data_IF_112403471155
#
_entry.id   IF_112403471155
#
_cell.length_a   1.000
_cell.length_b   1.000
_cell.length_c   1.000
_cell.angle_alpha   90.00
_cell.angle_beta   90.00
_cell.angle_gamma   90.00
#
_symmetry.space_group_name_H-M   'P 1'
#
loop_
_entity.id
_entity.type
_entity.pdbx_description
1 polymer ?
#
# COMPACT_ATOMS: atom_id res chain seq x y z
N UNK A 1 -36.99 26.44 17.52
CA UNK A 1 -37.59 25.64 15.65
C UNK A 1 -39.37 24.35 16.34
N UNK A 2 -39.53 24.47 15.08
CA UNK A 2 -40.21 23.07 15.15
C UNK A 2 -39.84 21.65 14.13
N UNK A 3 -39.92 20.74 14.64
CA UNK A 3 -39.38 19.53 14.03
C UNK A 3 -40.53 19.35 12.66
N UNK A 4 -40.27 19.01 11.63
CA UNK A 4 -40.69 18.95 10.08
C UNK A 4 -41.50 17.26 10.14
N UNK A 5 -40.95 16.62 10.61
CA UNK A 5 -41.35 15.29 10.79
C UNK A 5 -42.30 14.70 12.10
N UNK A 6 -42.26 15.66 13.15
CA UNK A 6 -43.38 15.36 14.13
C UNK A 6 -44.09 16.44 14.89
N UNK A 7 -44.19 17.45 14.67
CA UNK A 7 -44.69 18.91 15.11
C UNK A 7 -43.97 19.56 16.33
N UNK A 8 -42.74 18.86 17.38
CA UNK A 8 -42.09 18.74 18.11
C UNK A 8 -41.19 19.82 18.56
N UNK A 9 -41.59 20.70 19.43
CA UNK A 9 -40.53 21.76 19.29
C UNK A 9 -38.78 21.50 19.45
N UNK A 10 -38.42 22.39 19.08
CA UNK A 10 -36.67 21.97 18.75
C UNK A 10 -35.60 22.78 19.21
N UNK A 11 -34.84 22.51 20.06
CA UNK A 11 -33.84 23.39 20.70
C UNK A 11 -32.83 23.85 19.74
N UNK A 12 -32.56 24.48 20.20
CA UNK A 12 -31.29 25.81 19.33
C UNK A 12 -30.00 25.19 19.22
N UNK A 13 -29.43 24.91 17.96
CA UNK A 13 -28.32 24.01 17.83
C UNK A 13 -28.40 22.63 17.80
N UNK A 14 -29.61 21.68 17.72
CA UNK A 14 -29.89 20.52 17.46
C UNK A 14 -29.71 19.80 15.99
N UNK A 15 -28.92 18.48 16.23
CA UNK A 15 -28.69 18.32 15.03
C UNK A 15 -29.84 17.07 15.21
N UNK A 16 -30.15 16.59 16.19
CA UNK A 16 -31.44 15.65 15.69
C UNK A 16 -32.98 16.37 16.90
N UNK A 17 -34.33 15.95 16.41
CA UNK A 17 -35.32 15.98 17.04
C UNK A 17 -34.86 15.21 18.40
N UNK A 18 -34.89 15.85 19.44
CA UNK A 18 -34.90 14.92 20.73
C UNK A 18 -35.99 14.04 21.14
N UNK A 19 -37.19 14.71 20.12
CA UNK A 19 -38.57 14.07 20.62
C UNK A 19 -38.70 12.60 19.46
N UNK A 20 -37.83 12.34 18.20
CA UNK A 20 -38.60 11.42 17.09
C UNK A 20 -37.69 11.10 16.73
N UNK A 21 -35.97 11.50 17.00
CA UNK A 21 -34.94 11.31 16.37
C UNK A 21 -34.81 11.55 14.55
N UNK A 22 -35.62 12.16 14.25
CA UNK A 22 -35.44 12.79 12.88
C UNK A 22 -34.28 13.66 12.38
N UNK A 23 -33.73 13.74 12.37
CA UNK A 23 -32.77 14.90 11.77
C UNK A 23 -32.78 16.33 11.67
N UNK A 24 -32.09 16.94 11.83
CA UNK A 24 -32.22 18.78 11.77
C UNK A 24 -31.10 19.38 10.48
N UNK A 25 -31.61 19.86 9.69
CA UNK A 25 -30.66 20.17 9.09
C UNK A 25 -30.25 22.07 9.84
N UNK A 26 -29.07 22.06 9.61
CA UNK A 26 -28.42 23.66 10.04
C UNK A 26 -29.10 24.58 9.46
N UNK A 27 -29.21 25.70 10.45
CA UNK A 27 -30.21 26.78 10.18
C UNK A 27 -29.71 27.81 9.17
N UNK A 28 -28.41 27.83 8.54
CA UNK A 28 -28.01 28.53 7.68
C UNK A 28 -28.60 28.13 6.13
N UNK A 29 -29.60 28.25 6.01
CA UNK A 29 -30.43 27.89 4.92
C UNK A 29 -29.95 28.38 3.57
N UNK A 30 -29.97 28.12 2.48
CA UNK A 30 -31.34 27.79 1.31
C UNK A 30 -31.55 26.64 1.50
N UNK A 31 -33.00 26.34 0.47
CA UNK A 31 -33.70 25.18 0.04
C UNK A 31 -32.98 25.23 -1.00
N UNK A 32 -32.78 24.29 -1.65
CA UNK A 32 -32.51 23.52 -3.06
C UNK A 32 -33.37 22.34 -3.57
N UNK A 33 -34.44 22.80 -4.17
CA UNK A 33 -35.39 21.88 -4.48
C UNK A 33 -36.59 22.02 -5.96
N UNK A 34 -36.06 22.32 -7.00
CA UNK A 34 -36.92 21.93 -8.13
C UNK A 34 -36.02 22.02 -9.57
N UNK A 35 -36.53 20.70 -10.18
CA UNK A 35 -35.96 20.47 -11.62
C UNK A 35 -36.33 21.74 -12.22
N UNK A 36 -35.28 21.53 -13.29
CA UNK A 36 -35.76 21.95 -15.47
C UNK A 36 -35.11 23.16 -15.54
N UNK A 37 -33.63 23.43 -16.65
CA UNK A 37 -34.18 23.74 -18.04
C UNK A 37 -34.03 25.03 -18.82
N UNK A 38 -33.04 25.52 -18.58
CA UNK A 38 -32.96 26.74 -19.78
C UNK A 38 -31.87 26.82 -20.06
N UNK A 39 -31.32 26.82 -21.52
CA UNK A 39 -29.94 27.25 -21.52
C UNK A 39 -30.08 27.36 -23.15
N UNK A 40 -29.05 28.32 -23.90
CA UNK A 40 -28.12 29.26 -23.06
C UNK A 40 -28.67 30.78 -23.72
N UNK A 41 -28.17 32.17 -24.81
CA UNK A 41 -26.82 31.64 -25.51
C UNK A 41 -25.91 32.58 -25.19
N UNK A 42 -24.13 32.27 -25.16
CA UNK A 42 -23.50 33.17 -26.67
C UNK A 42 -22.59 34.33 -25.74
N UNK A 43 -21.33 34.79 -25.02
CA UNK A 43 -20.36 34.45 -26.20
C UNK A 43 -18.95 35.13 -25.57
N UNK A 44 -17.70 34.35 -26.46
CA UNK A 44 -16.64 34.83 -26.29
C UNK A 44 -15.72 35.91 -25.51
N UNK A 45 -14.50 35.67 -25.30
CA UNK A 45 -13.36 34.55 -26.37
C UNK A 45 -12.45 35.48 -25.70
N UNK A 46 -11.07 34.29 -25.67
CA UNK A 46 -9.61 34.78 -26.07
C UNK A 46 -8.93 35.56 -24.35
N UNK A 47 -7.76 35.24 -23.75
CA UNK A 47 -6.93 35.55 -24.19
C UNK A 47 -5.37 34.32 -24.35
N UNK A 48 -5.09 33.68 -25.02
CA UNK A 48 -3.54 32.79 -25.05
C UNK A 48 -2.47 34.19 -24.85
N UNK A 49 -1.22 33.67 -24.53
CA UNK A 49 -0.16 34.05 -24.25
C UNK A 49 1.18 33.03 -23.80
N UNK A 50 1.83 32.76 -24.45
CA UNK A 50 3.11 31.90 -24.67
C UNK A 50 3.50 31.93 -25.84
N UNK A 51 4.76 32.32 -25.45
CA UNK A 51 6.07 32.20 -25.66
C UNK A 51 7.15 32.56 -25.24
N UNK A 52 8.69 31.83 -24.95
CA UNK A 52 9.16 30.86 -25.67
C UNK A 52 10.43 29.90 -25.50
N UNK A 53 11.17 29.50 -26.34
CA UNK A 53 12.30 28.83 -26.13
C UNK A 53 13.54 29.22 -26.96
N UNK A 54 14.72 29.61 -26.11
CA UNK A 54 16.02 29.20 -27.30
C UNK A 54 17.15 29.37 -25.76
N UNK A 55 18.33 28.68 -25.56
CA UNK A 55 19.21 27.54 -26.71
C UNK A 55 20.29 29.01 -27.32
N UNK A 56 21.18 28.80 -26.32
CA UNK A 56 23.18 29.11 -27.17
C UNK A 56 23.85 28.58 -26.11
N UNK A 57 25.16 28.63 -26.60
CA UNK A 57 26.15 27.88 -26.03
C UNK A 57 27.47 28.55 -25.80
N UNK A 58 28.30 28.52 -24.62
CA UNK A 58 29.77 28.38 -24.95
C UNK A 58 30.58 27.43 -23.69
N UNK A 59 31.21 26.14 -24.11
CA UNK A 59 32.51 26.53 -23.91
C UNK A 59 33.76 27.27 -22.50
N UNK A 60 34.49 27.06 -21.71
CA UNK A 60 35.63 25.93 -22.22
C UNK A 60 35.86 25.32 -20.81
N UNK A 61 36.34 24.13 -20.31
CA UNK A 61 37.96 23.86 -20.58
C UNK A 61 38.02 22.31 -20.70
N UNK A 62 38.99 21.65 -21.00
CA UNK A 62 40.23 21.07 -20.52
C UNK A 62 39.81 20.05 -19.50
N UNK A 63 40.46 19.06 -19.79
CA UNK A 63 41.71 18.12 -20.70
C UNK A 63 41.75 16.53 -20.71
N UNK A 64 42.83 16.20 -20.74
CA UNK A 64 43.61 14.67 -21.24
C UNK A 64 42.81 13.45 -22.00
N UNK A 65 43.64 13.70 -23.45
CA UNK A 65 43.84 13.13 -24.31
C UNK A 65 43.46 11.38 -24.59
N UNK A 66 43.24 10.89 -25.78
CA UNK A 66 43.15 9.51 -26.43
C UNK A 66 44.01 8.76 -26.22
N UNK A 67 44.40 7.13 -26.62
CA UNK A 67 44.62 6.63 -27.82
C UNK A 67 44.37 5.26 -27.69
N UNK A 68 43.69 4.38 -28.47
CA UNK A 68 43.93 3.05 -29.15
C UNK A 68 44.70 3.47 -30.08
N UNK A 69 45.55 2.29 -31.31
CA UNK A 69 45.12 1.04 -31.15
C UNK A 69 46.44 -0.02 -31.20
N UNK A 70 46.59 -1.18 -32.12
CA UNK A 70 47.24 -1.97 -32.38
C UNK A 70 48.48 -1.57 -33.48
N UNK A 71 49.44 -2.65 -33.75
CA UNK A 71 49.77 -3.77 -33.82
C UNK A 71 51.57 -4.21 -33.86
N UNK A 72 51.99 -4.95 -34.19
CA UNK A 72 52.19 -6.09 -34.98
C UNK A 72 53.65 -6.69 -34.98
N UNK A 73 53.45 -8.20 -35.81
CA UNK A 73 54.64 -9.52 -36.10
C UNK A 73 55.72 -9.23 -34.88
N UNK A 74 56.96 -10.30 -34.84
CA UNK A 74 57.02 -11.51 -35.67
C UNK A 74 56.86 -13.04 -34.52
N UNK A 75 57.55 -13.78 -35.38
CA UNK A 75 57.17 -15.70 -35.19
C UNK A 75 57.76 -16.21 -36.63
N UNK A 76 58.58 -17.22 -36.20
CA UNK A 76 58.04 -18.92 -35.48
C UNK A 76 59.61 -19.28 -34.75
N UNK A 77 60.14 -20.15 -35.24
CA UNK A 77 59.96 -21.53 -34.31
C UNK A 77 61.25 -21.90 -33.50
N UNK A 78 61.22 -23.09 -32.71
CA UNK A 78 62.04 -24.47 -32.51
C UNK A 78 61.30 -25.54 -31.81
N UNK A 79 61.10 -26.30 -32.86
CA UNK A 79 60.05 -27.43 -32.94
C UNK A 79 61.84 -28.89 -32.30
N UNK A 80 61.46 -29.69 -31.49
CA UNK A 80 61.53 -31.02 -31.56
C UNK A 80 61.28 -31.90 -30.28
N UNK A 81 61.15 -33.40 -30.49
CA UNK A 81 60.83 -33.95 -29.44
C UNK A 81 62.07 -35.15 -29.44
N UNK A 82 61.79 -36.55 -28.98
CA UNK A 82 62.51 -37.99 -28.78
C UNK A 82 63.75 -37.96 -27.93
N UNK A 83 63.23 -38.83 -27.17
CA UNK A 83 63.24 -40.18 -26.85
C UNK A 83 64.39 -41.01 -26.31
N UNK A 84 63.61 -41.99 -25.73
CA UNK A 84 64.76 -43.90 -25.22
C UNK A 84 65.12 -43.11 -24.01
N UNK A 85 65.44 -43.97 -22.83
CA UNK A 85 65.19 -44.85 -22.40
C UNK A 85 66.62 -45.74 -21.91
N UNK A 86 67.14 -46.34 -21.38
CA UNK A 86 66.36 -47.27 -20.22
C UNK A 86 67.19 -47.79 -18.80
N UNK A 87 66.37 -48.53 -18.44
CA UNK A 87 67.39 -49.36 -16.84
C UNK A 87 67.24 -49.37 -15.65
N UNK A 88 66.41 -49.44 -14.68
CA UNK A 88 66.60 -50.24 -13.81
C UNK A 88 67.14 -50.19 -12.22
N UNK A 89 66.80 -49.92 -11.44
CA UNK A 89 66.94 -50.84 -9.99
C UNK A 89 65.93 -50.59 -8.84
N UNK A 90 65.89 -51.69 -8.03
CA UNK A 90 63.98 -51.82 -7.07
C UNK A 90 64.81 -51.75 -5.87
N UNK A 91 63.79 -50.92 -5.43
CA UNK A 91 63.32 -51.66 -4.23
C UNK A 91 61.95 -50.88 -3.60
N UNK A 92 60.60 -51.68 -2.76
CA UNK A 92 59.65 -51.42 -1.88
C UNK A 92 59.88 -52.05 -0.70
N UNK A 93 59.01 -51.43 0.43
CA UNK A 93 57.71 -50.59 0.23
C UNK A 93 57.38 -49.35 1.30
N UNK A 94 56.75 -48.30 1.67
CA UNK A 94 55.84 -47.88 2.29
C UNK A 94 54.74 -46.87 2.21
N UNK A 95 53.61 -47.05 3.16
CA UNK A 95 52.26 -46.87 3.17
C UNK A 95 51.75 -45.22 1.96
N UNK A 96 51.44 -46.22 1.09
CA UNK A 96 49.95 -45.18 0.55
C UNK A 96 49.17 -44.66 1.85
N UNK A 97 49.28 -43.27 1.94
CA UNK A 97 48.09 -42.44 3.32
C UNK A 97 46.98 -41.66 2.03
N UNK A 98 45.97 -42.51 2.02
CA UNK A 98 44.70 -41.88 0.76
C UNK A 98 44.59 -40.86 0.81
N UNK A 99 44.64 -40.45 -0.32
CA UNK A 99 44.36 -38.53 -0.77
C UNK A 99 42.94 -38.35 -1.06
N UNK A 100 41.36 -39.52 -0.90
CA UNK A 100 40.72 -39.96 -1.11
C UNK A 100 39.74 -38.31 -0.29
N UNK A 101 39.82 -38.43 1.59
CA UNK A 101 39.04 -37.79 2.18
C UNK A 101 39.24 -36.54 1.99
N UNK A 102 39.63 -35.47 1.50
CA UNK A 102 39.50 -34.41 0.85
C UNK A 102 38.04 -33.59 0.10
N UNK A 103 37.75 -34.94 -0.60
CA UNK A 103 36.59 -35.06 -1.57
C UNK A 103 35.36 -35.51 -1.28
N UNK A 104 35.34 -36.17 -0.25
CA UNK A 104 34.20 -36.71 0.66
C UNK A 104 33.43 -35.94 1.56
N UNK A 105 34.22 -34.81 2.09
CA UNK A 105 33.73 -33.44 2.84
C UNK A 105 33.39 -32.10 1.84
N UNK A 106 34.32 -31.80 0.59
CA UNK A 106 33.74 -31.12 -0.24
C UNK A 106 32.72 -31.05 -0.68
N UNK A 107 32.02 -32.87 -1.30
CA UNK A 107 31.23 -32.59 -1.83
C UNK A 107 29.66 -32.19 -1.29
N UNK A 108 29.50 -32.78 -0.37
CA UNK A 108 28.28 -32.08 0.96
C UNK A 108 28.41 -30.81 1.17
N UNK A 109 29.09 -30.33 1.35
CA UNK A 109 29.70 -29.27 1.57
C UNK A 109 29.56 -28.22 0.22
N UNK A 110 29.88 -28.76 -1.15
CA UNK A 110 29.17 -27.88 -2.16
C UNK A 110 27.95 -27.94 -2.34
N UNK A 111 27.41 -29.30 -2.60
CA UNK A 111 25.92 -29.49 -2.48
C UNK A 111 25.24 -28.84 -1.87
N UNK A 112 25.63 -28.27 0.03
CA UNK A 112 24.76 -27.49 0.61
C UNK A 112 25.04 -26.12 0.44
N UNK A 113 25.73 -25.90 0.08
CA UNK A 113 25.76 -24.09 -0.78
C UNK A 113 25.04 -24.26 -1.70
N UNK A 114 24.97 -25.07 -3.08
CA UNK A 114 24.43 -25.13 -3.96
C UNK A 114 22.58 -24.65 -3.48
N UNK A 115 22.26 -25.74 -2.50
CA UNK A 115 21.12 -25.69 -2.10
C UNK A 115 20.68 -24.37 -1.28
N UNK A 116 21.79 -23.56 -0.68
CA UNK A 116 21.76 -22.31 0.24
C UNK A 116 21.58 -21.49 -1.20
N UNK A 117 22.21 -21.49 -2.08
CA UNK A 117 22.36 -20.21 -2.94
C UNK A 117 20.96 -20.38 -3.97
N UNK A 118 20.64 -21.80 -4.17
CA UNK A 118 18.81 -21.60 -4.53
C UNK A 118 17.64 -21.43 -3.67
N UNK A 119 17.96 -21.32 -2.57
CA UNK A 119 17.37 -21.15 -1.20
C UNK A 119 17.52 -19.70 -1.15
N UNK A 120 18.26 -18.84 -1.71
CA UNK A 120 18.77 -17.34 -1.53
C UNK A 120 18.10 -17.18 -2.90
N UNK A 121 18.32 -17.00 -3.89
CA UNK A 121 17.95 -17.02 -4.69
C UNK A 121 15.86 -16.95 -5.34
N UNK A 122 15.46 -18.13 -4.38
CA UNK A 122 14.26 -18.25 -4.57
C UNK A 122 12.93 -17.28 -2.81
N UNK A 123 14.61 -17.29 -2.09
CA UNK A 123 14.09 -16.10 -0.92
C UNK A 123 13.82 -14.60 -1.50
N UNK A 124 14.89 -14.41 -2.57
CA UNK A 124 14.99 -13.14 -2.91
C UNK A 124 13.80 -13.09 -4.19
N UNK A 125 13.46 -14.05 -4.61
CA UNK A 125 12.20 -13.80 -5.70
C UNK A 125 11.01 -13.12 -5.18
N UNK A 126 10.83 -13.87 -3.86
CA UNK A 126 9.56 -14.09 -3.12
C UNK A 126 9.27 -12.84 -2.14
N UNK A 127 10.21 -12.41 -1.70
CA UNK A 127 10.00 -10.85 -0.97
C UNK A 127 10.77 -9.21 -1.98
N UNK A 128 10.38 -9.47 -3.80
CA UNK A 128 10.33 -8.75 -4.28
C UNK A 128 9.60 -7.69 -3.78
N UNK A 129 9.93 -5.99 -3.82
CA UNK A 129 9.18 -5.24 -3.92
C UNK A 129 8.01 -5.19 -5.29
N UNK A 130 8.35 -5.41 -6.38
CA UNK A 130 7.19 -5.62 -7.24
C UNK A 130 6.75 -6.41 -7.55
N UNK A 131 7.18 -8.16 -7.41
CA UNK A 131 6.05 -9.00 -6.62
C UNK A 131 5.04 -8.52 -5.62
N UNK A 132 5.53 -7.55 -4.99
CA UNK A 132 4.55 -7.40 -3.65
C UNK A 132 3.55 -6.47 -4.28
N UNK A 133 3.38 -5.38 -5.33
CA UNK A 133 2.80 -4.58 -5.82
C UNK A 133 1.80 -5.73 -7.00
N UNK A 134 1.95 -6.65 -7.83
CA UNK A 134 2.15 -7.99 -8.43
C UNK A 134 0.51 -8.54 -7.65
N UNK A 135 1.26 -8.98 -6.44
CA UNK A 135 0.21 -9.86 -5.63
C UNK A 135 -0.97 -8.82 -5.35
N UNK A 136 -0.68 -7.71 -4.92
CA UNK A 136 -1.72 -6.92 -4.18
C UNK A 136 -2.87 -6.48 -5.48
N UNK A 137 -2.10 -6.30 -6.43
CA UNK A 137 -3.33 -6.09 -8.01
C UNK A 137 -4.40 -7.14 -8.30
N UNK A 138 -3.51 -8.45 -8.37
CA UNK A 138 -4.33 -9.37 -8.44
C UNK A 138 -5.09 -9.78 -7.06
N UNK A 139 -5.07 -9.58 -5.87
CA UNK A 139 -5.96 -10.18 -5.48
C UNK A 139 -7.13 -8.84 -4.70
N UNK A 140 -6.92 -7.82 -5.77
CA UNK A 140 -8.15 -6.74 -5.73
C UNK A 140 -8.54 -7.15 -6.98
N UNK A 141 -8.42 -7.51 -8.01
CA UNK A 141 -8.78 -8.48 -9.34
C UNK A 141 -9.30 -9.22 -8.74
N UNK A 142 -8.78 -10.55 -8.34
CA UNK A 142 -9.84 -11.72 -7.75
C UNK A 142 -10.73 -11.30 -6.69
N UNK A 143 -10.92 -10.35 -5.93
CA UNK A 143 -11.54 -9.70 -5.16
C UNK A 143 -11.03 -10.47 -3.73
N UNK A 144 -9.77 -11.19 -3.64
CA UNK A 144 -9.19 -12.23 -3.09
C UNK A 144 -8.88 -11.54 -1.23
N UNK A 145 -10.28 -11.58 -0.62
CA UNK A 145 -10.33 -11.21 0.92
C UNK A 145 -9.51 -11.34 2.10
N UNK A 146 -8.91 -13.03 1.78
CA UNK A 146 -7.82 -13.34 2.93
C UNK A 146 -6.64 -13.30 2.30
N UNK A 147 -6.21 -12.90 1.04
CA UNK A 147 -4.74 -12.54 0.58
C UNK A 147 -4.57 -11.08 1.17
N UNK A 148 -5.47 -10.67 0.91
CA UNK A 148 -5.37 -8.74 0.96
C UNK A 148 -5.08 -8.55 2.63
N UNK A 149 -6.05 -9.31 3.19
CA UNK A 149 -6.15 -9.59 4.57
C UNK A 149 -4.45 -9.63 5.36
N UNK A 150 -4.01 -10.45 4.64
CA UNK A 150 -2.58 -11.10 4.93
C UNK A 150 -1.17 -9.99 4.28
N UNK A 151 -1.67 -8.88 3.59
CA UNK A 151 -0.71 -8.62 2.63
C UNK A 151 -1.51 -6.74 2.86
N UNK A 152 -1.85 -6.53 3.56
CA UNK A 152 -2.22 -5.26 4.16
C UNK A 152 -1.82 -5.00 5.53
N UNK A 153 -0.55 -4.23 5.82
CA UNK A 153 -0.33 -4.13 7.47
C UNK A 153 -0.78 -2.69 8.16
N UNK A 154 -1.33 -2.25 9.39
CA UNK A 154 -1.36 -1.01 10.06
C UNK A 154 -0.25 -1.21 10.92
N UNK A 155 0.19 0.35 11.52
CA UNK A 155 0.76 0.65 12.25
C UNK A 155 0.23 0.05 13.77
N UNK A 156 -0.62 0.17 14.21
CA UNK A 156 -1.27 -0.69 15.09
C UNK A 156 -1.48 -2.32 15.28
N UNK A 157 -1.85 -2.91 15.99
CA UNK A 157 -1.74 -4.49 15.96
C UNK A 157 -3.97 -4.40 15.98
N UNK A 158 -4.58 -3.33 15.22
CA UNK A 158 -6.27 -3.80 14.68
C UNK A 158 -5.88 -5.22 13.85
N UNK A 159 -6.67 -6.09 14.03
CA UNK A 159 -6.87 -7.09 13.27
C UNK A 159 -7.69 -6.93 12.07
N UNK A 160 -7.28 -6.78 10.91
CA UNK A 160 -8.03 -6.26 9.45
C UNK A 160 -8.83 -7.50 9.69
N UNK A 161 -10.21 -6.68 9.18
CA UNK A 161 -11.41 -7.86 9.55
C UNK A 161 -11.62 -7.76 7.84
N UNK A 162 -12.43 -8.80 7.04
CA UNK A 162 -13.26 -8.73 6.26
C UNK A 162 -14.16 -7.35 5.86
N UNK A 163 -14.53 -6.89 6.88
CA UNK A 163 -15.46 -5.80 6.43
C UNK A 163 -14.66 -4.27 6.24
N UNK A 164 -13.13 -4.36 6.51
CA UNK A 164 -12.56 -3.09 6.01
C UNK A 164 -12.30 -3.31 5.08
N UNK A 165 -11.68 -4.64 4.23
CA UNK A 165 -11.22 -5.10 2.88
C UNK A 165 -12.67 -4.70 2.37
N UNK A 166 -13.24 -5.29 2.24
CA UNK A 166 -14.30 -5.33 1.59
C UNK A 166 -15.25 -3.76 1.18
N UNK A 167 -14.56 -2.84 2.50
CA UNK A 167 -14.84 -1.70 1.99
C UNK A 167 -13.64 -0.86 1.43
N UNK A 168 -12.06 -1.22 1.62
CA UNK A 168 -11.55 -0.54 0.27
C UNK A 168 -11.79 -1.07 -0.86
N UNK A 169 -11.99 -2.05 -1.29
CA UNK A 169 -12.65 -3.11 -2.50
C UNK A 169 -13.70 -2.63 -3.18
N UNK A 170 -14.79 -1.80 -2.55
CA UNK A 170 -15.49 -1.28 -2.66
C UNK A 170 -15.46 0.68 -3.16
N UNK A 171 -14.56 0.78 -2.72
CA UNK A 171 -14.08 2.26 -2.67
C UNK A 171 -13.16 2.17 -3.80
N UNK A 172 -11.94 1.27 -4.03
CA UNK A 172 -11.46 1.19 -5.46
C UNK A 172 -12.15 0.73 -6.67
N UNK A 173 -13.38 -0.13 -6.74
CA UNK A 173 -14.40 -0.21 -7.61
C UNK A 173 -15.25 1.26 -7.92
N UNK A 174 -15.53 2.32 -7.22
CA UNK A 174 -16.11 3.28 -7.01
C UNK A 174 -15.31 4.77 -7.81
N UNK A 175 -13.94 4.39 -7.76
CA UNK A 175 -12.88 5.10 -7.50
C UNK A 175 -11.69 4.61 -8.36
N UNK A 176 -12.32 4.55 -9.93
CA UNK A 176 -10.97 3.30 -10.75
C UNK A 176 -9.84 4.20 -10.77
N UNK A 177 -10.21 5.92 -10.61
CA UNK A 177 -8.81 6.65 -10.90
C UNK A 177 -7.88 6.53 -9.95
N UNK A 178 -8.54 6.88 -8.34
CA UNK A 178 -7.54 6.62 -7.31
C UNK A 178 -7.00 5.73 -6.88
N UNK A 179 -8.13 4.23 -7.40
CA UNK A 179 -6.96 3.21 -7.18
C UNK A 179 -5.69 2.83 -8.37
N UNK A 180 -6.24 3.48 -9.40
CA UNK A 180 -4.89 3.50 -10.52
C UNK A 180 -3.62 4.85 -10.24
N UNK A 181 -4.07 5.70 -9.16
CA UNK A 181 -2.96 6.59 -8.73
C UNK A 181 -2.42 5.75 -7.71
N UNK A 182 -3.35 5.08 -6.96
CA UNK A 182 -2.35 4.17 -5.84
C UNK A 182 -1.39 3.15 -6.28
N UNK A 183 -2.03 2.26 -7.47
CA UNK A 183 -0.91 1.28 -7.91
C UNK A 183 -0.36 2.18 -8.70
N UNK A 184 -0.02 3.28 -9.13
CA UNK A 184 1.20 4.01 -9.85
C UNK A 184 2.46 4.49 -8.73
N UNK A 185 2.07 5.03 -7.64
CA UNK A 185 2.84 4.98 -6.70
C UNK A 185 3.14 4.51 -5.86
N UNK A 186 2.36 2.81 -6.02
CA UNK A 186 2.70 1.40 -5.59
C UNK A 186 4.13 1.20 -6.23
N UNK A 187 4.23 1.17 -7.65
CA UNK A 187 5.10 0.56 -8.87
C UNK A 187 5.91 1.77 -8.80
N UNK A 188 6.18 2.93 -8.75
CA UNK A 188 6.95 3.60 -8.65
C UNK A 188 8.21 3.51 -7.75
N UNK A 189 7.38 3.78 -6.67
CA UNK A 189 7.88 2.94 -4.98
C UNK A 189 8.91 1.39 -5.05
N UNK A 190 8.35 0.67 -5.68
CA UNK A 190 8.69 -0.12 -5.87
C UNK A 190 10.10 -0.42 -7.13
N UNK A 191 9.84 0.25 -7.88
CA UNK A 191 11.10 0.37 -9.04
C UNK A 191 12.14 1.25 -8.30
N UNK A 192 11.45 2.25 -7.94
CA UNK A 192 12.87 3.16 -7.65
C UNK A 192 13.78 2.66 -6.61
N UNK A 193 15.33 3.02 -6.78
CA UNK A 193 16.30 2.52 -6.12
C UNK A 193 16.44 2.59 -4.65
N UNK A 194 15.97 3.57 -4.15
CA UNK A 194 15.81 3.94 -2.60
C UNK A 194 14.93 3.39 -2.10
N UNK A 195 13.60 3.06 -2.72
CA UNK A 195 12.23 2.52 -2.20
C UNK A 195 11.76 3.66 -1.79
N UNK A 196 11.71 5.14 -2.10
CA UNK A 196 11.02 6.33 -1.39
C UNK A 196 9.50 6.64 -2.01
N UNK A 197 8.92 6.37 -0.84
CA UNK A 197 7.37 7.02 -1.62
C UNK A 197 7.17 8.51 -2.05
N UNK A 198 6.51 8.33 -2.76
CA UNK A 198 6.03 9.96 -3.99
C UNK A 198 5.31 9.94 -3.70
N UNK A 199 4.51 11.38 -3.15
CA UNK A 199 3.13 11.79 -2.56
C UNK A 199 2.39 11.30 -1.43
N UNK A 200 1.06 11.48 -0.76
CA UNK A 200 0.54 11.27 -0.16
C UNK A 200 -0.57 9.99 -0.12
N UNK A 201 -0.39 9.27 -1.09
CA UNK A 201 -1.07 8.10 -1.52
C UNK A 201 -1.87 7.39 0.05
N UNK A 202 -3.36 6.86 0.09
CA UNK A 202 -3.54 6.42 1.32
C UNK A 202 -3.10 4.65 1.46
N UNK A 203 -2.32 3.74 0.46
CA UNK A 203 -1.87 2.80 0.50
C UNK A 203 -0.25 3.33 0.06
N UNK A 204 0.34 2.46 0.20
CA UNK A 204 1.75 2.46 0.28
C UNK A 204 2.88 1.32 0.83
N UNK A 205 4.04 1.53 0.02
CA UNK A 205 4.86 0.07 -0.06
C UNK A 205 5.39 0.51 1.03
N UNK A 206 5.87 -0.59 2.25
CA UNK A 206 6.31 -0.33 3.36
C UNK A 206 7.26 -1.55 3.72
N UNK A 207 8.74 -1.28 4.10
CA UNK A 207 9.68 -2.40 3.85
C UNK A 207 9.74 -2.61 5.50
N UNK A 208 8.60 -3.80 5.98
CA UNK A 208 8.42 -4.46 7.38
C UNK A 208 9.74 -5.10 7.79
N UNK A 209 10.93 -5.01 7.71
CA UNK A 209 12.31 -5.13 8.10
C UNK A 209 12.64 -6.72 7.44
N UNK A 210 13.18 -7.97 8.25
CA UNK A 210 13.82 -8.76 7.46
C UNK A 210 13.48 -10.10 7.35
N UNK A 211 13.11 -11.19 6.40
CA UNK A 211 12.50 -12.14 6.02
C UNK A 211 13.74 -13.05 6.26
N UNK A 212 13.80 -13.89 7.18
CA UNK A 212 14.59 -15.54 7.15
C UNK A 212 16.09 -14.18 7.75
N UNK A 213 15.85 -13.21 8.22
CA UNK A 213 17.51 -12.56 8.49
C UNK A 213 18.14 -11.98 7.12
N UNK A 214 17.64 -12.01 6.28
CA UNK A 214 18.58 -11.72 4.79
C UNK A 214 17.67 -11.05 3.99
N UNK A 215 17.03 -11.43 3.80
CA UNK A 215 15.85 -11.01 2.60
C UNK A 215 14.80 -9.64 3.03
N UNK A 216 14.68 -8.33 2.35
CA UNK A 216 13.80 -7.78 2.44
C UNK A 216 12.27 -7.72 2.84
N UNK A 217 11.42 -7.65 3.56
CA UNK A 217 10.35 -8.04 3.82
C UNK A 217 9.76 -6.36 3.64
N UNK A 218 8.13 -6.60 1.93
CA UNK A 218 7.61 -5.76 2.09
C UNK A 218 6.09 -5.92 2.07
N UNK A 219 5.20 -5.10 2.81
CA UNK A 219 4.02 -5.41 2.64
C UNK A 219 3.32 -3.87 2.28
N UNK A 220 1.55 -3.78 1.59
CA UNK A 220 1.22 -2.69 1.56
C UNK A 220 0.50 -2.11 2.95
N UNK A 221 0.94 -0.79 3.21
CA UNK A 221 0.82 -0.32 4.75
C UNK A 221 -0.38 0.87 4.31
N UNK A 222 -1.08 0.72 5.59
CA UNK A 222 -1.78 1.68 5.21
C UNK A 222 -2.13 2.78 6.60
N UNK A 223 -2.70 3.63 7.11
CA UNK A 223 -2.50 4.22 8.51
C UNK A 223 -4.18 4.44 8.51
N UNK A 224 -4.42 3.93 9.83
CA UNK A 224 -6.04 3.86 10.19
C UNK A 224 -6.64 5.49 10.65
N UNK A 225 -7.87 5.41 9.71
CA UNK A 225 -8.51 6.51 9.75
C UNK A 225 -9.50 6.53 11.37
N UNK A 226 -9.80 7.31 11.78
CA UNK A 226 -10.65 7.24 13.21
C UNK A 226 -11.98 8.33 13.05
N UNK A 227 -13.10 7.55 12.15
CA UNK A 227 -14.39 8.69 12.07
C UNK A 227 -14.55 9.12 13.45
N UNK A 228 -15.28 10.63 13.37
CA UNK A 228 -15.68 11.24 14.63
C UNK A 228 -17.42 11.40 14.15
N UNK A 229 -18.09 11.11 15.35
CA UNK A 229 -19.46 11.75 14.86
C UNK A 229 -19.79 12.29 16.40
N UNK A 230 -20.91 13.61 16.11
CA UNK A 230 -21.31 14.18 17.15
C UNK A 230 -22.99 13.72 16.79
N UNK A 231 -23.56 13.74 18.00
CA UNK A 231 -24.85 14.00 18.58
C UNK A 231 -25.31 14.27 20.08
N UNK A 232 -26.59 15.26 20.43
CA UNK A 232 -27.13 15.20 21.14
C UNK A 232 -28.11 14.25 21.88
N UNK A 233 -27.83 13.38 21.26
CA UNK A 233 -29.18 11.98 21.80
C UNK A 233 -28.09 11.07 23.18
N UNK A 234 -28.78 11.26 24.09
CA UNK A 234 -28.21 10.76 24.99
C UNK A 234 -28.15 9.51 25.14
N UNK A 235 -27.20 8.26 25.19
CA UNK A 235 -27.37 6.49 25.10
C UNK A 235 -27.53 6.40 23.94
N UNK A 236 -27.26 6.81 22.62
CA UNK A 236 -27.44 6.61 21.19
C UNK A 236 -25.79 5.77 21.60
N UNK A 237 -26.08 4.64 20.72
CA UNK A 237 -24.97 3.74 20.17
C UNK A 237 -24.90 4.03 18.70
N UNK A 238 -23.61 4.50 18.63
CA UNK A 238 -23.06 4.62 17.43
C UNK A 238 -21.74 3.86 16.53
N UNK A 239 -21.55 3.24 15.75
CA UNK A 239 -20.99 2.14 15.51
C UNK A 239 -20.63 2.06 14.06
N UNK A 240 -19.90 1.19 13.53
CA UNK A 240 -19.24 1.15 11.79
C UNK A 240 -19.94 -0.38 11.39
N UNK A 241 -20.73 -0.88 10.73
CA UNK A 241 -21.31 -1.80 10.29
C UNK A 241 -20.55 -3.07 10.41
N UNK A 242 -19.69 -3.93 10.95
CA UNK A 242 -19.04 -5.19 11.10
C UNK A 242 -17.34 -4.50 11.33
N UNK A 243 -17.44 -3.70 12.12
CA UNK A 243 -16.18 -2.94 12.46
C UNK A 243 -15.97 -2.44 13.39
N UNK A 244 -15.05 -2.76 14.26
CA UNK A 244 -15.25 -2.19 15.64
C UNK A 244 -16.34 -2.83 16.79
N UNK A 245 -16.54 -1.65 17.85
CA UNK A 245 -17.33 -1.84 18.79
C UNK A 245 -18.53 -0.85 18.78
N UNK A 246 -19.66 -0.44 18.78
CA UNK A 246 -20.28 0.61 19.07
C UNK A 246 -20.12 1.21 20.56
N UNK A 247 -20.26 2.63 20.53
CA UNK A 247 -19.95 3.20 21.60
C UNK A 247 -21.25 4.49 21.79
N UNK A 248 -20.75 4.54 23.29
CA UNK A 248 -22.34 5.48 23.72
C UNK A 248 -22.25 6.46 23.80
N UNK A 249 -23.15 7.64 23.62
CA UNK A 249 -23.36 8.75 23.77
C UNK A 249 -23.90 9.22 25.23
N UNK A 250 -23.12 8.99 26.20
CA UNK A 250 -23.31 9.05 27.95
C UNK A 250 -23.26 10.48 28.52
N UNK A 251 -22.33 11.53 27.54
CA UNK A 251 -22.37 12.34 27.59
C UNK A 251 -23.31 13.62 26.97
N UNK A 252 -23.96 12.96 25.74
CA UNK A 252 -24.61 13.85 25.14
C UNK A 252 -26.19 14.55 25.87
N UNK A 253 -26.24 16.02 25.06
CA UNK A 253 -27.26 16.48 26.25
C UNK A 253 -28.07 17.36 25.10
N UNK A 254 -29.43 17.55 25.12
CA UNK A 254 -30.35 18.36 23.98
C UNK A 254 -29.31 19.28 23.34
N UNK A 255 -28.48 20.45 24.29
CA UNK A 255 -28.32 21.19 24.30
C UNK A 255 -26.56 21.26 24.35
N UNK A 256 -25.55 20.46 24.46
CA UNK A 256 -24.31 19.75 24.89
C UNK A 256 -24.10 18.70 24.15
N UNK A 257 -24.02 19.05 22.44
CA UNK A 257 -23.88 17.54 21.71
C UNK A 257 -22.24 16.61 21.91
N UNK A 258 -22.17 15.61 22.45
CA UNK A 258 -21.17 14.58 22.17
C UNK A 258 -20.59 14.57 21.09
N UNK A 259 -19.36 14.40 21.33
CA UNK A 259 -18.63 14.27 19.55
C UNK A 259 -17.78 12.82 20.22
N UNK A 260 -18.16 11.59 19.62
CA UNK A 260 -17.42 10.54 19.91
C UNK A 260 -16.42 9.81 18.62
N UNK A 261 -15.30 9.75 18.80
CA UNK A 261 -13.91 8.78 18.63
C UNK A 261 -14.29 7.44 17.93
N UNK A 262 -14.70 6.80 17.00
CA UNK A 262 -15.06 5.47 16.62
C UNK A 262 -13.42 4.82 16.77
N UNK A 263 -13.54 2.92 16.26
CA UNK A 263 -12.54 2.83 16.13
C UNK A 263 -11.67 2.77 14.66
N UNK A 264 -10.49 2.75 14.58
CA UNK A 264 -9.65 2.88 13.45
C UNK A 264 -10.18 1.51 12.56
N UNK A 265 -10.27 2.15 11.21
CA UNK A 265 -10.28 1.60 10.39
C UNK A 265 -9.78 2.30 9.04
N UNK A 266 -9.63 1.12 7.84
CA UNK A 266 -8.40 1.26 7.04
C UNK A 266 -9.33 2.15 5.63
N UNK A 267 -9.03 3.13 4.79
CA UNK A 267 -9.62 3.70 4.04
C UNK A 267 -10.74 3.02 2.80
N UNK A 268 -11.92 3.36 2.83
CA UNK A 268 -13.02 2.61 1.86
C UNK A 268 -14.12 3.23 2.61
N UNK A 269 -15.07 2.45 1.79
CA UNK A 269 -16.48 2.87 2.05
C UNK A 269 -17.26 1.99 3.17
N UNK A 270 -17.48 2.78 4.07
CA UNK A 270 -18.02 2.31 5.30
C UNK A 270 -19.52 2.41 5.49
N UNK A 271 -20.76 1.82 6.22
CA UNK A 271 -22.20 2.35 6.80
C UNK A 271 -22.07 2.00 7.89
N UNK A 272 -22.17 3.66 8.42
CA UNK A 272 -22.55 3.97 9.62
C UNK A 272 -23.94 3.25 10.62
N UNK A 273 -23.81 3.22 11.77
CA UNK A 273 -25.15 2.87 12.35
C UNK A 273 -25.46 3.92 13.29
N UNK A 274 -26.76 4.11 13.88
CA UNK A 274 -27.00 4.80 15.18
C UNK A 274 -27.94 4.00 15.68
N UNK A 275 -28.40 4.07 17.27
CA UNK A 275 -29.65 3.35 17.72
C UNK A 275 -29.84 4.11 18.81
N UNK A 276 -30.88 4.23 19.73
CA UNK A 276 -31.28 4.96 20.57
C UNK A 276 -32.82 4.64 20.61
N UNK A 277 -33.32 4.45 22.23
CA UNK A 277 -35.05 4.50 22.82
C UNK A 277 -35.52 6.23 22.05
N UNK A 278 -34.95 6.60 21.52
CA UNK A 278 -35.26 8.43 21.09
C UNK A 278 -35.83 8.68 19.69
N UNK A 279 -34.73 7.21 18.75
CA UNK A 279 -35.19 6.98 17.97
C UNK A 279 -36.76 6.45 17.72
N UNK A 280 -36.93 5.34 18.63
CA UNK A 280 -37.91 4.41 18.26
C UNK A 280 -38.97 4.57 18.40
N UNK A 281 -39.98 5.00 16.72
CA UNK A 281 -40.90 5.41 16.47
C UNK A 281 -42.36 4.17 17.06
N UNK A 282 -41.36 3.21 17.51
CA UNK A 282 -43.05 2.39 17.27
C UNK A 282 -43.08 2.24 19.37
N UNK A 283 -42.85 2.38 19.94
CA UNK A 283 -43.05 3.05 21.28
C UNK A 283 -43.50 3.97 21.54
N UNK A 284 -44.11 4.95 20.66
CA UNK A 284 -44.82 6.04 20.45
C UNK A 284 -46.19 5.64 20.16
N UNK A 285 -46.93 4.55 20.90
CA UNK A 285 -48.07 4.97 20.98
C UNK A 285 -48.85 5.20 22.30
N UNK A 286 -49.99 6.21 22.03
CA UNK A 286 -51.04 6.85 22.86
C UNK A 286 -50.26 8.02 24.06
#
# INVERSE_FOLDING_TARGET
MYCKHCGAPLLDGAKFCGTCGAPVPPADGKEQGNDRETEPPVSSAVHEDAPDASAEKVHEDQHASEHEERQMVAVPPRDAAVESADTVTERRPATGKSWIHRKAIMIPLVSLIIIFAGLYFTGKYLTDPVRTVDAFEQAVEDQNIDKLKGMIYTYEDVKMTDTQVKAMLAWFKNDPDTYSDIVQSLENTAHAANHVRYGHTPYYLHKAGKQYLLFDHYQIATELIYPEVTTNLKNMVIGITGAGKGKTAEKAESNSPQTIKLDGVIPGIYTFYGHSDAMDQTKKRH
#
